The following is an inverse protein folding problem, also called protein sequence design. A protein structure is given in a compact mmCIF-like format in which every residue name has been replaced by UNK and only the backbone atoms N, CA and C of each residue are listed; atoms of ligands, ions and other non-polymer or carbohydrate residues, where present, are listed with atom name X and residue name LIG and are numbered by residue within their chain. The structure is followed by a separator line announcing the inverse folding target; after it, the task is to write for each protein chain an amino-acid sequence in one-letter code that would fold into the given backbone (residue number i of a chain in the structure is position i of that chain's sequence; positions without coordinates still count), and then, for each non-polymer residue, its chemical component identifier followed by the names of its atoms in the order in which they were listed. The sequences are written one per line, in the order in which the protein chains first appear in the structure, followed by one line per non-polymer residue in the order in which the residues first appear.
data_IF_194378102311
#
_entry.id   IF_194378102311
#
_cell.length_a   1.000
_cell.length_b   1.000
_cell.length_c   1.000
_cell.angle_alpha   90.00
_cell.angle_beta   90.00
_cell.angle_gamma   90.00
#
_symmetry.space_group_name_H-M   'P 1'
#
loop_
_entity.id
_entity.type
_entity.pdbx_description
1 polymer ?
#
# COMPACT_ATOMS: atom_id res chain seq x y z
N UNK A 1 -0.82 2.21 -42.66
CA UNK A 1 -1.38 3.39 -43.29
C UNK A 1 -1.84 3.83 -42.84
N UNK A 2 -2.57 5.29 -43.38
CA UNK A 2 -2.89 6.16 -42.65
C UNK A 2 -4.59 6.21 -41.97
N UNK A 3 -5.50 4.97 -43.09
CA UNK A 3 -6.47 4.56 -42.65
C UNK A 3 -6.47 3.62 -41.41
N UNK A 4 -5.87 3.21 -41.09
CA UNK A 4 -5.57 1.96 -40.04
C UNK A 4 -4.97 2.70 -38.83
N UNK A 5 -4.47 3.86 -39.11
CA UNK A 5 -4.00 4.67 -37.77
C UNK A 5 -4.88 5.68 -37.32
N UNK A 6 -6.08 5.73 -38.26
CA UNK A 6 -7.44 6.86 -37.98
C UNK A 6 -7.99 5.80 -37.15
N UNK A 7 -8.15 4.57 -37.50
CA UNK A 7 -9.10 3.62 -37.07
C UNK A 7 -8.77 3.10 -35.49
N UNK A 8 -6.95 2.46 -35.37
CA UNK A 8 -6.68 2.40 -33.95
C UNK A 8 -6.93 3.92 -32.87
N UNK A 9 -6.61 4.62 -34.11
CA UNK A 9 -6.74 6.48 -32.73
C UNK A 9 -8.45 6.62 -32.07
N UNK A 10 -9.19 6.25 -33.54
CA UNK A 10 -10.58 5.98 -32.40
C UNK A 10 -10.21 4.72 -31.71
N UNK A 11 -10.75 4.02 -32.19
CA UNK A 11 -10.35 2.77 -30.97
C UNK A 11 -9.94 2.86 -29.50
N UNK A 12 -8.24 3.36 -29.65
CA UNK A 12 -8.06 3.42 -28.31
C UNK A 12 -8.63 4.79 -27.93
N UNK A 13 -9.15 5.90 -28.11
CA UNK A 13 -10.13 7.15 -27.40
C UNK A 13 -11.28 6.10 -26.90
N UNK A 14 -12.16 5.27 -27.36
CA UNK A 14 -13.12 4.92 -27.64
C UNK A 14 -12.99 3.90 -25.71
N UNK A 15 -11.47 3.49 -26.08
CA UNK A 15 -11.07 2.64 -24.75
C UNK A 15 -11.00 3.85 -23.29
N UNK A 16 -10.36 4.72 -23.80
CA UNK A 16 -10.04 5.60 -22.78
C UNK A 16 -11.73 6.23 -22.33
N UNK A 17 -12.45 6.33 -23.24
CA UNK A 17 -13.61 7.23 -22.80
C UNK A 17 -14.51 5.65 -21.59
N UNK A 18 -13.97 5.02 -21.99
CA UNK A 18 -15.54 3.93 -21.32
C UNK A 18 -14.09 3.65 -19.83
N UNK A 19 -13.12 3.75 -19.68
CA UNK A 19 -12.28 3.45 -18.30
C UNK A 19 -12.57 4.86 -17.75
N UNK A 20 -12.44 6.32 -18.56
CA UNK A 20 -12.77 7.25 -17.27
C UNK A 20 -14.51 7.38 -16.87
N UNK A 21 -15.79 6.62 -18.43
CA UNK A 21 -16.66 6.28 -17.40
C UNK A 21 -16.85 5.29 -16.29
N UNK A 22 -16.10 4.92 -16.09
CA UNK A 22 -16.16 3.74 -14.94
C UNK A 22 -15.90 4.28 -13.64
N UNK A 23 -17.01 4.34 -12.83
CA UNK A 23 -16.90 4.72 -11.71
C UNK A 23 -15.83 3.71 -10.65
N UNK A 24 -15.70 2.61 -10.59
CA UNK A 24 -15.57 1.18 -9.91
C UNK A 24 -14.57 0.55 -10.67
N UNK A 25 -13.34 0.43 -10.57
CA UNK A 25 -12.93 -0.75 -11.38
C UNK A 25 -12.61 -1.79 -9.87
N UNK A 26 -13.07 -3.20 -10.46
CA UNK A 26 -12.84 -4.51 -9.63
C UNK A 26 -11.21 -4.20 -8.82
N UNK A 27 -11.46 -3.75 -7.55
CA UNK A 27 -10.19 -4.11 -6.91
C UNK A 27 -10.02 -5.91 -6.54
N UNK A 28 -8.62 -5.93 -6.13
CA UNK A 28 -8.11 -7.03 -5.86
C UNK A 28 -8.97 -7.26 -4.45
N UNK A 29 -9.47 -8.69 -3.86
CA UNK A 29 -9.31 -9.05 -2.96
C UNK A 29 -8.40 -9.62 -2.43
N UNK A 30 -6.86 -9.74 -2.74
CA UNK A 30 -5.90 -10.32 -2.60
C UNK A 30 -5.16 -8.74 -1.67
N UNK A 31 -5.15 -8.82 -0.13
CA UNK A 31 -4.20 -7.82 0.32
C UNK A 31 -2.76 -8.18 0.31
N UNK A 32 -2.29 -8.97 0.26
CA UNK A 32 -0.76 -9.41 0.20
C UNK A 32 -0.24 -8.18 -1.28
N UNK A 33 -1.14 -8.67 -2.54
CA UNK A 33 -1.04 -7.84 -3.60
C UNK A 33 -1.09 -6.38 -2.94
N UNK A 34 -2.53 -5.71 -2.71
CA UNK A 34 -2.39 -4.47 -2.49
C UNK A 34 -1.22 -4.28 -1.42
N UNK A 35 -0.46 -4.89 -0.48
CA UNK A 35 0.45 -4.22 0.21
C UNK A 35 1.72 -3.40 -0.60
N UNK A 36 1.85 -4.18 -1.76
CA UNK A 36 2.97 -3.63 -2.65
C UNK A 36 1.91 -3.09 -4.16
N UNK A 37 1.18 -2.78 -4.19
CA UNK A 37 0.15 -1.48 -4.98
C UNK A 37 0.71 0.08 -4.57
N UNK A 38 1.51 0.64 -5.85
CA UNK A 38 1.94 2.21 -5.73
C UNK A 38 0.40 3.09 -5.57
N UNK A 39 -0.31 2.44 -5.95
CA UNK A 39 -1.94 3.18 -6.02
C UNK A 39 -3.02 2.74 -5.00
N UNK A 40 -2.20 2.65 -3.82
CA UNK A 40 -2.67 1.91 -2.94
C UNK A 40 -3.72 3.19 -2.16
N UNK A 41 -2.91 4.01 -2.10
CA UNK A 41 -3.76 5.77 -1.88
C UNK A 41 -4.82 5.90 -1.91
N UNK A 42 -5.33 5.55 -3.63
CA UNK A 42 -5.91 6.01 -4.64
C UNK A 42 -7.40 4.97 -4.54
N UNK A 43 -7.16 3.53 -3.81
CA UNK A 43 -8.34 2.48 -3.58
C UNK A 43 -9.02 2.07 -2.08
N UNK A 44 -8.75 3.20 -1.16
CA UNK A 44 -9.43 3.08 -0.44
C UNK A 44 -8.98 1.63 0.69
N UNK A 45 -7.55 1.02 0.75
CA UNK A 45 -7.61 -0.20 1.12
C UNK A 45 -5.90 -0.11 2.00
N UNK A 46 -5.54 1.20 2.20
CA UNK A 46 -4.68 1.60 3.17
C UNK A 46 -3.97 0.47 4.49
N UNK A 47 -5.33 0.15 5.07
CA UNK A 47 -5.08 -0.86 5.77
C UNK A 47 -4.72 -2.14 5.90
N UNK A 48 -4.34 -2.53 4.03
CA UNK A 48 -3.68 -3.80 3.84
C UNK A 48 -2.21 -4.19 4.47
N UNK A 49 -1.88 -2.63 4.58
CA UNK A 49 -0.37 -2.29 5.05
C UNK A 49 -0.26 -2.53 6.34
N UNK A 50 -1.33 -2.56 7.86
CA UNK A 50 -0.84 -2.35 8.97
C UNK A 50 -0.67 -3.68 9.66
N UNK A 51 0.97 -3.96 9.76
CA UNK A 51 1.04 -4.92 10.61
C UNK A 51 0.19 -4.57 12.29
N UNK A 52 -0.42 -5.59 12.85
CA UNK A 52 -0.79 -5.50 14.35
C UNK A 52 0.19 -4.50 14.82
N UNK A 53 -0.23 -3.65 16.01
CA UNK A 53 1.13 -3.17 16.78
C UNK A 53 1.77 -4.40 17.34
N UNK A 54 3.19 -4.21 16.90
CA UNK A 54 3.89 -5.34 17.82
C UNK A 54 3.58 -4.85 19.54
N UNK A 55 3.60 -5.75 20.39
CA UNK A 55 3.57 -5.75 22.02
C UNK A 55 4.95 -5.03 22.12
N UNK A 56 5.13 -4.32 23.02
CA UNK A 56 5.85 -3.67 23.50
C UNK A 56 6.94 -4.85 23.83
N UNK A 57 8.29 -4.70 23.67
CA UNK A 57 9.38 -6.10 23.81
C UNK A 57 9.35 -5.91 25.33
N UNK A 58 9.14 -7.56 26.20
CA UNK A 58 9.36 -6.94 27.97
C UNK A 58 10.67 -6.97 28.25
N UNK A 59 11.91 -7.06 27.08
CA UNK A 59 12.98 -6.91 27.64
C UNK A 59 13.54 -5.30 27.77
N UNK A 60 12.83 -3.99 27.33
CA UNK A 60 13.06 -2.46 27.52
C UNK A 60 12.74 -2.53 28.97
N UNK A 61 12.12 -3.35 29.68
CA UNK A 61 11.99 -3.30 31.39
C UNK A 61 13.61 -3.44 31.85
N UNK A 62 14.40 -2.15 32.26
CA UNK A 62 15.43 -1.71 32.48
C UNK A 62 14.68 -1.15 34.12
N UNK A 63 14.51 -2.36 35.25
CA UNK A 63 13.79 -1.78 36.70
C UNK A 63 14.79 -0.38 37.07
N UNK A 64 14.22 0.74 36.83
CA UNK A 64 14.54 1.85 37.83
C UNK A 64 15.42 1.92 39.07
N UNK A 65 15.41 0.57 39.84
CA UNK A 65 15.29 0.39 40.94
C UNK A 65 16.68 -0.71 40.92
N UNK A 66 17.40 -0.99 40.17
CA UNK A 66 18.62 -1.49 40.18
C UNK A 66 19.65 -0.54 40.79
N UNK A 67 20.07 -0.56 41.71
CA UNK A 67 21.36 0.37 42.31
C UNK A 67 22.92 0.09 41.31
N UNK A 68 23.33 1.17 41.00
CA UNK A 68 24.33 1.14 39.99
C UNK A 68 25.26 1.00 41.32
N UNK A 69 25.76 -0.10 41.60
CA UNK A 69 27.12 -0.52 42.57
C UNK A 69 28.42 0.28 41.74
N UNK A 70 28.77 1.36 43.22
CA UNK A 70 29.97 2.04 42.32
C UNK A 70 31.15 1.32 42.02
N UNK A 71 31.73 0.80 41.04
CA UNK A 71 33.00 0.57 40.35
C UNK A 71 33.60 0.71 41.71
N UNK A 72 34.04 -0.18 42.46
CA UNK A 72 35.58 0.28 43.32
C UNK A 72 36.85 0.56 42.57
N UNK A 73 37.98 1.36 42.99
CA UNK A 73 38.96 1.32 42.48
C UNK A 73 39.66 0.63 42.37
#
# INVERSE_FOLDING_TARGET
STAQHAQNWADLQAIATQMDAASDWPLTDDLALCQHCPYQAYCGRQTAVSPPPEPPEEDDYFPEWLPLEPIAP
#
